data_IF_606490525360
#
_entry.id   IF_606490525360
#
_cell.length_a   1.000
_cell.length_b   1.000
_cell.length_c   1.000
_cell.angle_alpha   90.00
_cell.angle_beta   90.00
_cell.angle_gamma   90.00
#
_symmetry.space_group_name_H-M   'P 1'
#
loop_
_entity.id
_entity.type
_entity.pdbx_description
1 polymer ?
#
# COMPACT_ATOMS: atom_id res chain seq x y z
N UNK A 1 -4.26 11.85 4.84
CA UNK A 1 -4.08 11.73 3.73
C UNK A 1 -4.71 12.34 2.73
N UNK A 2 -6.19 12.26 2.06
CA UNK A 2 -6.71 12.82 0.83
C UNK A 2 -6.26 14.45 0.91
N UNK A 3 -6.17 14.98 1.80
CA UNK A 3 -6.08 16.54 2.13
C UNK A 3 -4.58 17.12 1.67
N UNK A 4 -3.88 16.16 1.87
CA UNK A 4 -2.71 16.32 1.05
C UNK A 4 -2.43 16.33 -0.06
N UNK A 5 -3.11 15.05 -0.47
CA UNK A 5 -3.10 14.71 -2.01
C UNK A 5 -4.01 16.30 -2.65
N UNK A 6 -4.87 16.38 -2.05
CA UNK A 6 -5.56 17.35 -2.88
C UNK A 6 -5.04 18.52 -2.56
N UNK A 7 -3.94 18.88 -1.94
CA UNK A 7 -3.06 20.37 -1.54
C UNK A 7 -2.28 20.23 -2.75
N UNK A 8 -1.65 19.14 -3.00
CA UNK A 8 -0.26 18.76 -3.64
C UNK A 8 -1.05 19.64 -5.50
N UNK A 9 -2.37 18.70 -5.78
CA UNK A 9 -3.19 18.76 -6.93
C UNK A 9 -3.53 20.29 -7.01
N UNK A 10 -3.76 20.95 -5.63
CA UNK A 10 -4.09 22.23 -5.77
C UNK A 10 -2.94 23.44 -6.08
N UNK A 11 -1.99 23.03 -5.16
CA UNK A 11 -0.98 23.76 -6.21
C UNK A 11 -0.71 23.65 -7.59
N UNK A 12 -0.49 22.47 -7.20
CA UNK A 12 0.01 21.72 -9.70
C UNK A 12 -1.01 22.75 -10.48
N UNK A 13 -2.14 22.58 -9.93
CA UNK A 13 -3.25 23.48 -10.81
C UNK A 13 -3.05 24.91 -10.63
N UNK A 14 -2.68 25.67 -9.57
CA UNK A 14 -2.03 26.98 -10.12
C UNK A 14 -0.99 27.30 -10.69
N UNK A 15 -0.13 26.75 -10.44
CA UNK A 15 1.40 26.75 -10.82
C UNK A 15 1.30 25.85 -12.54
N UNK A 16 0.70 25.16 -12.63
CA UNK A 16 0.70 24.73 -14.33
C UNK A 16 -0.62 24.24 -14.46
N UNK A 17 -1.54 25.32 -15.31
CA UNK A 17 -2.97 24.81 -15.32
C UNK A 17 -2.65 24.66 -16.70
N UNK A 18 -4.12 23.38 -17.17
CA UNK A 18 -4.38 22.78 -18.02
C UNK A 18 -4.01 21.08 -18.05
N UNK A 19 -2.58 20.99 -17.06
CA UNK A 19 -2.07 19.80 -16.65
C UNK A 19 -2.29 18.35 -15.93
N UNK A 20 -3.40 19.07 -15.35
CA UNK A 20 -4.52 18.29 -14.53
C UNK A 20 -6.04 17.76 -15.24
N UNK A 21 -6.61 16.70 -15.45
CA UNK A 21 -7.50 16.60 -16.02
C UNK A 21 -8.68 16.98 -15.72
N UNK A 22 -8.92 17.62 -14.24
CA UNK A 22 -9.62 18.59 -13.37
C UNK A 22 -9.92 19.75 -13.16
N UNK A 23 -10.84 20.46 -12.30
CA UNK A 23 -10.40 22.20 -11.94
C UNK A 23 -10.38 21.34 -10.74
N UNK A 24 -10.16 23.00 -9.92
CA UNK A 24 -10.12 23.51 -8.68
C UNK A 24 -11.76 22.91 -7.73
N UNK A 25 -12.79 23.45 -8.49
CA UNK A 25 -13.88 22.98 -7.79
C UNK A 25 -14.37 21.35 -7.97
N UNK A 26 -14.05 20.69 -8.82
CA UNK A 26 -14.02 18.91 -9.12
C UNK A 26 -12.97 18.72 -8.02
N UNK A 27 -11.90 19.05 -7.92
CA UNK A 27 -10.98 18.61 -6.57
C UNK A 27 -11.33 18.95 -5.59
N UNK A 28 -12.21 20.10 -4.90
CA UNK A 28 -12.93 19.70 -3.63
C UNK A 28 -13.99 18.68 -3.31
N UNK A 29 -14.39 18.19 -4.39
CA UNK A 29 -15.64 17.63 -4.51
C UNK A 29 -14.99 16.15 -4.17
N UNK A 30 -13.82 15.78 -3.95
CA UNK A 30 -13.34 14.65 -3.60
C UNK A 30 -13.46 14.32 -2.14
N UNK A 31 -13.70 13.29 -1.83
CA UNK A 31 -14.23 12.64 -0.69
C UNK A 31 -13.28 11.19 -0.58
N UNK A 32 -12.95 10.90 -1.10
CA UNK A 32 -11.96 9.70 -1.23
C UNK A 32 -10.80 9.13 -1.84
N UNK A 33 -10.19 8.39 -1.61
CA UNK A 33 -8.82 8.48 -2.35
C UNK A 33 -8.90 8.01 -3.62
N UNK A 34 -10.23 6.38 -3.68
CA UNK A 34 -10.53 5.83 -5.06
C UNK A 34 -10.66 7.62 -6.29
N UNK A 35 -11.46 8.38 -5.75
CA UNK A 35 -12.17 9.41 -6.51
C UNK A 35 -11.03 10.11 -6.72
N UNK A 36 -9.92 10.60 -5.76
CA UNK A 36 -9.07 10.68 -6.64
C UNK A 36 -7.94 10.28 -7.67
N UNK A 37 -7.82 8.85 -7.01
CA UNK A 37 -7.05 7.97 -8.40
C UNK A 37 -7.89 7.68 -9.62
N UNK A 38 -8.99 7.98 -9.70
CA UNK A 38 -9.93 7.92 -10.55
C UNK A 38 -9.85 9.14 -11.45
N UNK A 39 -10.52 9.88 -10.69
CA UNK A 39 -10.09 11.52 -11.27
C UNK A 39 -8.81 12.44 -11.98
N UNK A 40 -7.77 11.69 -11.09
CA UNK A 40 -6.26 12.43 -11.47
C UNK A 40 -5.26 11.25 -11.56
N UNK A 41 -5.18 10.65 -10.98
CA UNK A 41 -3.90 9.54 -10.86
C UNK A 41 -4.08 8.46 -12.04
N UNK A 42 -5.32 8.21 -11.97
CA UNK A 42 -5.14 5.87 -13.43
C UNK A 42 -5.23 7.87 -14.45
N UNK A 43 -6.22 8.53 -14.74
CA UNK A 43 -5.64 9.89 -16.36
C UNK A 43 -4.63 10.19 -16.74
N UNK A 44 -3.83 10.80 -15.74
CA UNK A 44 -2.28 11.27 -16.05
C UNK A 44 -1.53 10.19 -16.47
N UNK A 45 -1.78 8.81 -15.79
CA UNK A 45 -0.90 8.25 -16.10
C UNK A 45 -1.28 6.92 -17.34
N UNK A 46 -2.53 7.56 -18.13
CA UNK A 46 -2.97 6.59 -19.70
C UNK A 46 -3.84 5.38 -19.00
N UNK A 47 -4.64 5.60 -17.82
CA UNK A 47 -5.34 4.17 -17.30
C UNK A 47 -6.96 4.73 -17.77
N UNK A 48 -7.36 3.80 -17.68
CA UNK A 48 -8.53 4.49 -18.22
C UNK A 48 -9.89 4.67 -17.18
N UNK A 49 -9.44 4.28 -15.84
CA UNK A 49 -10.20 4.62 -14.32
C UNK A 49 -9.26 3.89 -13.52
N UNK A 50 -9.51 4.24 -11.71
CA UNK A 50 -9.02 4.00 -10.90
C UNK A 50 -8.60 2.22 -10.91
N UNK A 51 -9.92 1.92 -11.17
CA UNK A 51 -9.83 -0.27 -11.40
C UNK A 51 -9.01 -0.57 -12.64
N UNK A 52 -8.71 -0.22 -13.77
CA UNK A 52 -8.03 -0.25 -14.65
C UNK A 52 -6.45 0.11 -14.26
N UNK A 53 -6.04 0.96 -13.39
CA UNK A 53 -4.48 1.35 -12.79
C UNK A 53 -4.88 0.29 -11.54
N UNK A 54 -5.84 0.21 -10.56
CA UNK A 54 -5.10 -0.91 -9.75
C UNK A 54 -4.42 -2.13 -10.49
N UNK A 55 -5.60 -3.07 -11.47
CA UNK A 55 -5.33 -4.44 -11.66
C UNK A 55 -4.18 -4.14 -12.59
N UNK A 56 -3.86 -3.16 -13.64
CA UNK A 56 -2.33 -3.03 -14.04
C UNK A 56 -1.44 -2.81 -13.32
N UNK A 57 -1.51 -2.18 -11.95
CA UNK A 57 -0.48 -1.61 -11.01
C UNK A 57 -0.66 -2.53 -10.32
N UNK A 58 -1.45 -3.70 -9.73
CA UNK A 58 -1.38 -4.83 -8.62
C UNK A 58 -0.08 -5.96 -8.93
N UNK A 59 0.79 -5.67 -7.82
CA UNK A 59 1.82 -6.99 -7.71
C UNK A 59 0.85 -8.42 -7.47
N UNK A 60 -0.30 -8.45 -7.39
CA UNK A 60 -1.14 -9.90 -6.56
C UNK A 60 -0.91 -10.52 -7.71
N UNK A 61 -0.82 -10.85 -9.02
CA UNK A 61 -0.80 -12.01 -9.74
C UNK A 61 0.75 -12.49 -10.28
N UNK A 62 1.51 -11.75 -9.71
CA UNK A 62 2.90 -11.50 -9.27
C UNK A 62 3.50 -12.81 -8.23
N UNK A 63 2.28 -13.01 -6.89
CA UNK A 63 2.98 -13.33 -6.24
C UNK A 63 3.17 -15.11 -6.12
N UNK A 64 2.61 -15.16 -7.44
CA UNK A 64 2.46 -16.96 -7.64
C UNK A 64 4.51 -17.32 -7.98
N UNK A 65 4.73 -16.02 -8.81
CA UNK A 65 6.43 -16.52 -9.33
C UNK A 65 7.37 -16.38 -8.18
N UNK A 66 7.31 -15.70 -6.91
CA UNK A 66 7.89 -15.50 -6.03
C UNK A 66 8.69 -17.03 -5.24
N UNK A 67 9.68 -17.08 -6.27
CA UNK A 67 11.19 -18.35 -5.98
C UNK A 67 11.91 -18.21 -4.30
N UNK A 68 11.75 -17.21 -3.69
CA UNK A 68 13.04 -17.27 -2.50
C UNK A 68 11.80 -16.79 -1.26
N UNK A 69 12.14 -17.15 -0.38
CA UNK A 69 11.62 -17.21 0.88
C UNK A 69 11.33 -16.39 0.87
N UNK A 70 9.89 -14.94 0.97
CA UNK A 70 9.52 -13.99 1.63
C UNK A 70 8.53 -13.74 2.57
N UNK A 71 8.35 -12.93 3.32
CA UNK A 71 7.83 -12.58 4.31
C UNK A 71 6.79 -10.83 3.64
N UNK A 72 6.00 -10.98 3.20
CA UNK A 72 5.04 -10.39 3.52
C UNK A 72 3.76 -10.14 4.84
N UNK A 73 3.97 -9.00 5.08
CA UNK A 73 2.94 -7.87 6.41
C UNK A 73 2.25 -7.19 6.03
N UNK A 74 1.22 -7.71 6.36
CA UNK A 74 -0.22 -6.49 5.69
C UNK A 74 -0.64 -5.88 7.31
N UNK A 75 -1.17 -4.59 7.19
CA UNK A 75 -2.50 -4.55 8.01
C UNK A 75 -3.70 -4.69 7.45
N UNK A 76 -4.90 -4.74 8.03
CA UNK A 76 -6.17 -4.76 7.92
C UNK A 76 -6.95 -2.94 7.70
N UNK A 77 -6.20 -2.37 8.83
CA UNK A 77 -6.39 -0.81 9.13
C UNK A 77 -5.60 -0.33 8.07
N UNK A 78 -4.82 -0.53 7.02
CA UNK A 78 -4.10 0.14 6.18
C UNK A 78 -5.31 1.02 5.30
N UNK A 79 -5.27 2.37 5.65
CA UNK A 79 -6.11 2.72 4.61
C UNK A 79 -5.49 3.49 2.99
N UNK A 80 -4.92 2.75 2.61
CA UNK A 80 -4.52 2.92 1.21
C UNK A 80 -4.58 1.40 0.66
N UNK A 81 -4.62 0.27 1.26
CA UNK A 81 -4.69 -0.86 0.60
C UNK A 81 -6.09 -1.61 0.73
N UNK A 82 -7.11 -1.83 0.00
CA UNK A 82 -8.20 -2.18 0.11
C UNK A 82 -8.39 -3.75 -0.04
N UNK A 83 -9.07 -4.14 0.95
CA UNK A 83 -9.54 -5.81 1.44
C UNK A 83 -9.48 -6.78 0.15
N UNK A 84 -9.78 -5.82 -1.19
CA UNK A 84 -9.59 -7.30 -2.19
C UNK A 84 -8.15 -7.50 -2.50
N UNK A 85 -7.22 -6.64 -1.86
CA UNK A 85 -5.63 -6.97 -2.17
C UNK A 85 -4.96 -7.88 -0.85
N UNK A 86 -5.40 -8.41 -0.18
CA UNK A 86 -5.51 -9.11 0.82
C UNK A 86 -5.60 -10.71 -0.01
N UNK A 87 -4.03 -11.26 -0.45
CA UNK A 87 -4.06 -12.37 -0.62
C UNK A 87 -4.92 -13.76 -0.02
N UNK A 88 -5.67 -14.79 -0.85
CA UNK A 88 -6.51 -15.74 0.30
C UNK A 88 -4.91 -16.98 0.26
N UNK A 89 -4.71 -17.12 1.63
CA UNK A 89 -3.73 -18.21 2.25
C UNK A 89 -3.63 -19.25 0.96
N UNK A 90 -4.42 -19.47 0.39
CA UNK A 90 -4.45 -21.27 -0.68
C UNK A 90 -4.00 -20.76 -2.08
N UNK A 91 -3.93 -19.26 -2.52
CA UNK A 91 -3.47 -18.50 -3.37
C UNK A 91 -1.88 -18.46 -3.76
N UNK A 92 -1.19 -18.58 -2.25
CA UNK A 92 0.05 -18.20 -1.93
C UNK A 92 1.31 -19.51 -2.21
N UNK A 93 2.46 -19.06 -2.84
CA UNK A 93 3.04 -19.84 -2.86
C UNK A 93 3.60 -20.53 -1.54
N UNK A 94 4.25 -21.98 -0.85
CA UNK A 94 4.59 -22.43 -0.18
C UNK A 94 5.95 -21.32 0.31
N UNK A 95 6.76 -20.46 -0.52
CA UNK A 95 7.97 -20.03 -0.36
C UNK A 95 7.63 -18.58 0.18
N UNK A 96 6.34 -17.93 0.36
CA UNK A 96 5.66 -16.69 0.66
C UNK A 96 5.05 -16.71 1.74
N UNK A 97 5.46 -16.43 3.25
CA UNK A 97 4.34 -15.98 4.62
C UNK A 97 3.99 -15.09 4.81
N UNK A 98 2.43 -14.89 4.75
CA UNK A 98 2.28 -13.98 4.88
C UNK A 98 1.16 -13.27 5.89
N UNK A 99 1.55 -12.33 6.63
CA UNK A 99 1.33 -11.87 7.91
C UNK A 99 0.00 -10.61 7.95
N UNK A 100 -1.19 -11.31 8.30
CA UNK A 100 -1.78 -9.84 8.23
C UNK A 100 -2.33 -9.56 9.97
N UNK A 101 -2.23 -8.25 9.99
CA UNK A 101 -2.23 -8.17 11.53
C UNK A 101 -3.62 -7.05 11.24
N UNK A 102 -4.30 -7.24 12.38
CA UNK A 102 -5.58 -6.18 12.64
C UNK A 102 -4.93 -4.50 13.12
N UNK A 103 -4.02 -4.48 13.59
CA UNK A 103 -3.58 -3.05 13.21
C UNK A 103 -2.36 -2.71 13.14
N UNK A 104 -1.70 -1.99 11.99
CA UNK A 104 -1.03 -1.35 11.90
C UNK A 104 -0.56 0.35 11.43
N UNK A 105 -1.54 0.17 10.55
CA UNK A 105 -1.82 1.18 9.33
C UNK A 105 -0.97 0.75 8.23
N UNK A 106 -0.63 2.03 7.55
CA UNK A 106 0.49 1.87 6.44
C UNK A 106 1.64 1.32 6.60
N UNK A 107 2.24 2.02 7.57
CA UNK A 107 4.12 2.31 7.45
C UNK A 107 4.26 1.89 9.05
N UNK A 108 2.83 2.00 10.47
CA UNK A 108 2.87 2.17 11.37
C UNK A 108 3.81 1.18 12.48
N UNK A 109 2.76 -0.21 12.23
CA UNK A 109 3.03 -1.51 12.93
C UNK A 109 3.57 -1.07 14.39
N UNK A 110 3.23 -0.39 15.16
CA UNK A 110 3.60 0.11 16.91
C UNK A 110 2.70 -0.73 17.90
N UNK A 111 3.13 -1.34 18.40
CA UNK A 111 2.65 -2.14 19.13
C UNK A 111 3.56 -1.70 21.20
N UNK A 112 3.00 -2.88 21.99
CA UNK A 112 2.98 -2.12 23.67
C UNK A 112 2.39 -1.31 24.35
N UNK A 113 2.49 -0.29 24.99
CA UNK A 113 2.11 0.75 24.96
C UNK A 113 2.39 2.24 25.14
N UNK A 114 1.54 3.29 25.60
CA UNK A 114 2.13 4.70 25.36
C UNK A 114 3.36 5.18 26.18
N UNK A 115 3.81 4.37 26.99
CA UNK A 115 4.63 4.95 28.11
C UNK A 115 6.13 3.93 27.22
N UNK A 116 5.68 2.87 27.22
CA UNK A 116 7.02 2.04 25.76
C UNK A 116 6.39 1.43 24.62
N UNK A 117 6.27 2.14 23.66
CA UNK A 117 6.16 1.98 22.36
C UNK A 117 7.11 0.95 21.85
N UNK A 118 6.46 -0.12 21.16
CA UNK A 118 7.25 -0.64 20.76
C UNK A 118 7.04 -1.36 18.88
N UNK A 119 8.07 -0.67 18.28
CA UNK A 119 8.00 -0.60 17.20
C UNK A 119 8.52 -2.34 16.28
N UNK A 120 7.35 -3.08 16.17
CA UNK A 120 7.21 -3.94 16.41
C UNK A 120 7.73 -4.68 15.30
N UNK A 121 7.84 -4.05 13.99
CA UNK A 121 8.48 -4.50 12.32
C UNK A 121 10.03 -4.47 13.08
N UNK A 122 10.85 -3.99 13.51
CA UNK A 122 11.93 -3.87 14.14
C UNK A 122 12.28 -5.12 14.74
N UNK A 123 11.26 -5.66 15.18
CA UNK A 123 11.99 -7.34 16.00
C UNK A 123 11.33 -8.26 14.96
N UNK A 124 10.20 -8.26 14.44
CA UNK A 124 9.65 -9.10 14.03
C UNK A 124 10.27 -9.35 12.73
N UNK A 125 10.68 -8.52 11.61
CA UNK A 125 11.95 -8.52 10.57
C UNK A 125 13.60 -9.19 10.90
N UNK A 126 13.68 -8.98 11.89
CA UNK A 126 14.67 -9.89 12.29
C UNK A 126 14.94 -11.41 12.73
N UNK A 127 13.62 -11.56 13.70
CA UNK A 127 12.87 -12.84 14.36
C UNK A 127 13.23 -13.68 12.55
N UNK A 128 12.58 -13.07 11.46
CA UNK A 128 11.97 -13.92 10.36
C UNK A 128 13.88 -14.21 9.56
N UNK A 129 14.35 -13.33 9.46
CA UNK A 129 15.55 -13.01 8.56
C UNK A 129 16.71 -14.02 9.23
N UNK A 130 16.56 -14.04 10.88
CA UNK A 130 17.62 -14.79 11.62
C UNK A 130 17.35 -16.75 11.05
N UNK A 131 16.51 -16.33 11.21
CA UNK A 131 16.12 -18.29 10.66
C UNK A 131 16.67 -18.64 9.32
N UNK A 132 16.85 -17.78 7.97
CA UNK A 132 17.66 -18.38 6.62
C UNK A 132 19.18 -17.80 6.99
N UNK A 133 19.08 -16.95 7.66
CA UNK A 133 21.13 -16.52 7.86
C UNK A 133 21.97 -17.59 8.88
N UNK A 134 20.95 -17.91 9.91
CA UNK A 134 22.21 -19.00 11.18
C UNK A 134 21.73 -20.47 10.11
N UNK A 135 20.96 -20.93 9.80
CA UNK A 135 20.41 -22.28 9.28
C UNK A 135 21.90 -22.55 7.80
N UNK A 136 22.84 -21.49 7.48
CA UNK A 136 23.65 -21.52 6.97
C UNK A 136 25.11 -21.88 7.36
N UNK A 137 25.06 -21.36 8.55
CA UNK A 137 26.25 -21.63 9.75
C UNK A 137 26.41 -23.04 9.62
N UNK A 138 26.21 -24.04 8.97
CA UNK A 138 26.45 -25.86 9.04
C UNK A 138 26.94 -25.99 7.65
#
# INVERSE_FOLDING_TARGET
MLNLLKANAARKLAAYPGTLPINLAQLKSVRRIREFDDLITARIHGYADAIDYYRQCSAMPMLNRIAKPTLIIHAKDDPFMDHQVIPKPESLPPQVEYQLTEHGGHVGFIGGTLLHPQMWLESRIPDWLTTYLEAKSC
#
